data_IF_842498892955
#
_entry.id   IF_842498892955
#
_cell.length_a   1.000
_cell.length_b   1.000
_cell.length_c   1.000
_cell.angle_alpha   90.00
_cell.angle_beta   90.00
_cell.angle_gamma   90.00
#
_symmetry.space_group_name_H-M   'P 1'
#
loop_
_entity.id
_entity.type
_entity.pdbx_description
1 polymer ?
#
# COMPACT_ATOMS: atom_id res chain seq x y z
N UNK A 1 20.05 -22.51 10.94
CA UNK A 1 18.56 -23.10 10.14
C UNK A 1 17.69 -21.95 9.85
N UNK A 2 16.86 -21.59 9.12
CA UNK A 2 15.75 -20.70 8.78
C UNK A 2 14.18 -21.11 9.64
N UNK A 3 14.15 -20.15 10.61
CA UNK A 3 12.98 -19.84 11.77
C UNK A 3 11.89 -20.31 10.77
N UNK A 4 11.79 -19.25 9.50
CA UNK A 4 10.45 -19.44 8.86
C UNK A 4 10.47 -21.08 8.44
N UNK A 5 9.49 -21.87 8.34
CA UNK A 5 8.87 -22.88 8.14
C UNK A 5 9.10 -23.37 6.58
N UNK A 6 9.33 -24.02 6.19
CA UNK A 6 9.16 -24.63 4.52
C UNK A 6 7.53 -24.10 3.87
N UNK A 7 6.81 -24.50 4.84
CA UNK A 7 5.31 -24.28 4.05
C UNK A 7 4.47 -22.29 4.00
N UNK A 8 5.82 -21.59 5.04
CA UNK A 8 5.42 -20.08 4.87
C UNK A 8 5.93 -19.02 4.41
N UNK A 9 4.71 -18.31 3.35
CA UNK A 9 5.27 -17.50 2.50
C UNK A 9 4.97 -16.08 2.76
N UNK A 10 6.33 -15.63 2.36
CA UNK A 10 6.23 -14.45 3.14
C UNK A 10 5.39 -13.11 1.58
N UNK A 11 4.50 -12.59 2.46
CA UNK A 11 3.48 -11.18 2.06
C UNK A 11 3.59 -10.05 2.32
N UNK A 12 3.84 -9.23 1.69
CA UNK A 12 4.20 -7.68 1.84
C UNK A 12 3.23 -6.84 0.88
N UNK A 13 2.61 -6.25 2.42
CA UNK A 13 1.64 -5.46 2.13
C UNK A 13 1.86 -4.25 1.68
N UNK A 14 3.28 -3.89 1.61
CA UNK A 14 3.64 -2.59 0.77
C UNK A 14 4.62 -3.03 0.23
N UNK A 15 4.97 -2.70 -1.25
CA UNK A 15 5.78 -2.17 -1.92
C UNK A 15 5.33 -1.32 -3.07
N UNK A 16 6.53 -0.57 -3.76
CA UNK A 16 6.34 0.39 -5.09
C UNK A 16 6.73 -0.25 -6.29
N UNK A 17 5.89 0.51 -7.06
CA UNK A 17 6.02 0.32 -8.94
C UNK A 17 6.50 1.88 -8.82
N UNK A 18 7.63 1.71 -10.23
CA UNK A 18 8.10 3.56 -10.56
C UNK A 18 6.89 3.44 -12.09
N UNK A 19 6.13 4.46 -11.76
CA UNK A 19 5.29 4.55 -13.26
C UNK A 19 6.12 5.18 -14.43
N UNK A 20 6.02 4.15 -15.76
CA UNK A 20 6.70 4.56 -16.87
C UNK A 20 6.70 6.28 -17.00
N UNK A 21 7.60 6.77 -18.01
CA UNK A 21 8.41 8.23 -18.01
C UNK A 21 7.17 8.75 -18.77
N UNK A 22 6.65 8.16 -19.81
CA UNK A 22 5.31 8.59 -20.78
C UNK A 22 4.32 8.26 -20.11
N UNK A 23 3.74 7.67 -18.36
CA UNK A 23 2.55 6.86 -18.51
C UNK A 23 1.56 7.98 -19.35
N UNK A 24 1.42 8.93 -18.21
CA UNK A 24 0.41 10.31 -19.00
C UNK A 24 0.03 10.79 -20.40
N UNK A 25 1.44 11.31 -20.84
CA UNK A 25 1.49 11.19 -21.96
C UNK A 25 0.89 10.64 -23.01
N UNK A 26 1.13 9.22 -23.05
CA UNK A 26 0.65 8.52 -23.80
C UNK A 26 -0.80 7.80 -23.76
N UNK A 27 -1.20 7.73 -22.94
CA UNK A 27 -2.58 7.20 -22.39
C UNK A 27 -3.63 8.41 -22.11
N UNK A 28 -3.18 9.93 -21.77
CA UNK A 28 -3.98 10.91 -21.52
C UNK A 28 -4.61 11.55 -23.22
N UNK A 29 -5.76 12.39 -23.30
CA UNK A 29 -6.47 12.82 -23.90
C UNK A 29 -4.98 14.17 -24.78
N UNK A 30 -4.51 14.60 -25.81
CA UNK A 30 -3.65 15.10 -25.80
C UNK A 30 -3.66 16.60 -25.20
N UNK A 31 -4.81 17.11 -25.19
CA UNK A 31 -5.69 18.39 -24.46
C UNK A 31 -5.08 18.31 -22.86
N UNK A 32 -4.90 17.52 -22.16
CA UNK A 32 -4.91 17.05 -20.88
C UNK A 32 -3.35 16.97 -21.00
N UNK A 33 -2.63 16.27 -21.65
CA UNK A 33 -1.11 15.84 -21.54
C UNK A 33 0.03 16.54 -21.25
N UNK A 34 -0.64 17.78 -21.68
CA UNK A 34 0.21 19.01 -21.66
C UNK A 34 0.51 19.08 -19.96
N UNK A 35 -0.78 19.19 -19.30
CA UNK A 35 -0.65 19.65 -17.78
C UNK A 35 -0.96 18.61 -16.63
N UNK A 36 -0.38 17.61 -17.20
CA UNK A 36 -0.90 16.34 -16.30
C UNK A 36 0.75 16.32 -15.84
N UNK A 37 1.20 15.37 -15.06
CA UNK A 37 2.79 14.78 -14.28
C UNK A 37 3.69 14.45 -15.71
N UNK A 38 4.81 15.22 -15.73
CA UNK A 38 5.84 15.35 -16.68
C UNK A 38 6.96 15.08 -16.29
N UNK A 39 7.54 14.34 -16.89
CA UNK A 39 8.64 13.70 -16.85
C UNK A 39 9.91 14.98 -17.23
N UNK A 40 10.41 15.75 -16.28
CA UNK A 40 11.76 16.44 -16.60
C UNK A 40 13.06 16.57 -16.16
N UNK A 41 13.95 17.22 -16.89
CA UNK A 41 15.42 16.51 -16.21
C UNK A 41 15.64 18.10 -15.83
N UNK A 42 16.13 18.79 -14.54
CA UNK A 42 16.66 19.85 -14.02
C UNK A 42 18.02 20.52 -14.31
N UNK A 43 18.43 21.49 -14.11
CA UNK A 43 19.76 22.30 -14.64
C UNK A 43 20.75 21.24 -14.53
N UNK A 44 21.04 20.28 -13.76
CA UNK A 44 21.67 19.58 -13.05
C UNK A 44 21.91 18.16 -13.71
N UNK A 45 21.19 18.13 -14.66
CA UNK A 45 20.44 16.86 -14.87
C UNK A 45 20.08 15.75 -14.37
N UNK A 46 18.88 16.03 -13.36
CA UNK A 46 18.63 15.31 -12.37
C UNK A 46 16.51 15.08 -12.98
N UNK A 47 16.40 13.45 -13.04
CA UNK A 47 15.00 13.32 -13.50
C UNK A 47 14.31 13.61 -12.48
N UNK A 48 13.26 14.69 -12.67
CA UNK A 48 11.68 14.94 -11.40
C UNK A 48 10.78 14.92 -12.37
N UNK A 49 9.54 14.02 -11.44
CA UNK A 49 8.51 14.47 -11.85
C UNK A 49 8.01 15.77 -11.71
N UNK A 50 7.34 16.77 -12.77
CA UNK A 50 7.12 17.95 -12.43
C UNK A 50 5.20 17.68 -12.17
N UNK A 51 4.76 18.25 -11.37
CA UNK A 51 3.16 18.17 -10.99
C UNK A 51 2.90 19.87 -10.75
N UNK A 52 2.28 20.31 -11.77
CA UNK A 52 2.36 22.16 -11.33
C UNK A 52 3.52 22.57 -11.30
N UNK A 53 3.41 23.24 -10.13
CA UNK A 53 5.06 24.00 -9.80
C UNK A 53 6.08 23.41 -8.73
N UNK A 54 5.30 22.52 -8.81
CA UNK A 54 6.27 20.91 -7.60
C UNK A 54 7.04 20.51 -8.48
N UNK A 55 7.94 20.08 -8.09
CA UNK A 55 8.96 18.78 -8.37
C UNK A 55 8.93 17.98 -7.26
N UNK A 56 8.89 16.42 -8.13
CA UNK A 56 8.92 15.19 -7.38
C UNK A 56 10.56 14.51 -7.70
N UNK A 57 10.93 14.10 -6.93
CA UNK A 57 11.87 12.84 -7.17
C UNK A 57 11.07 11.85 -8.24
N UNK A 58 12.08 11.57 -9.11
CA UNK A 58 11.47 9.97 -9.84
C UNK A 58 11.72 8.91 -8.78
N UNK A 59 12.68 8.90 -7.73
CA UNK A 59 13.13 7.80 -6.86
C UNK A 59 12.89 8.68 -5.37
N UNK A 60 12.42 7.48 -4.61
CA UNK A 60 12.50 8.01 -3.10
C UNK A 60 13.91 8.72 -3.05
N UNK A 61 13.53 9.73 -2.09
CA UNK A 61 15.29 9.50 -1.59
C UNK A 61 15.74 8.87 -0.69
N UNK A 62 15.73 7.85 -0.55
CA UNK A 62 16.08 7.34 0.05
C UNK A 62 17.26 6.46 -0.54
N UNK A 63 16.47 5.81 -1.72
CA UNK A 63 17.16 4.99 -2.57
C UNK A 63 18.34 6.11 -3.24
N UNK A 64 18.33 7.12 -2.57
CA UNK A 64 19.51 8.24 -3.26
C UNK A 64 20.78 8.53 -2.60
N UNK A 65 20.40 7.90 -1.20
CA UNK A 65 21.40 8.08 0.06
C UNK A 65 22.41 6.74 -1.04
N UNK A 66 22.09 5.63 -0.66
CA UNK A 66 23.02 4.33 -1.00
C UNK A 66 23.48 5.00 -2.70
N UNK A 67 23.35 5.98 -3.79
CA UNK A 67 24.15 6.62 -4.73
C UNK A 67 25.17 7.83 -4.24
N UNK A 68 24.90 8.83 -3.44
CA UNK A 68 24.92 9.79 -3.04
C UNK A 68 26.75 9.56 -1.98
N UNK A 69 26.15 8.80 -1.00
CA UNK A 69 27.78 8.35 -0.33
C UNK A 69 28.45 7.85 -1.04
N UNK A 70 28.52 6.89 -2.16
CA UNK A 70 29.80 6.36 -2.78
C UNK A 70 30.21 6.54 -4.48
N UNK A 71 29.38 7.13 -4.97
CA UNK A 71 29.79 7.90 -6.22
C UNK A 71 29.24 7.01 -7.79
N UNK A 72 28.69 5.41 -7.07
CA UNK A 72 28.86 4.27 -7.99
C UNK A 72 27.09 3.96 -7.62
N UNK A 73 26.62 3.82 -8.57
CA UNK A 73 24.85 3.63 -8.84
C UNK A 73 25.68 1.76 -8.55
N UNK A 74 25.70 1.31 -7.71
CA UNK A 74 25.43 -0.20 -7.54
C UNK A 74 25.02 -0.79 -8.65
N UNK A 75 25.38 -2.29 -8.96
CA UNK A 75 24.09 -3.16 -10.08
C UNK A 75 23.24 -3.40 -8.97
N UNK A 76 23.13 -3.59 -7.75
CA UNK A 76 22.05 -3.90 -7.19
C UNK A 76 20.94 -2.50 -7.36
N UNK A 77 21.17 -1.41 -7.35
CA UNK A 77 20.52 0.05 -7.30
C UNK A 77 19.72 -0.46 -8.60
N UNK A 78 20.59 -0.59 -9.47
CA UNK A 78 20.25 -0.23 -10.69
C UNK A 78 19.29 -1.84 -11.44
N UNK A 79 19.41 -2.98 -10.86
CA UNK A 79 18.86 -3.74 -10.90
C UNK A 79 16.84 -3.50 -10.03
N UNK A 80 16.83 -2.92 -8.60
CA UNK A 80 16.13 -2.95 -8.13
C UNK A 80 15.17 -1.96 -9.07
N UNK A 81 15.35 -0.80 -9.68
CA UNK A 81 15.20 0.22 -10.90
C UNK A 81 14.18 -0.56 -11.85
N UNK A 82 15.19 -1.06 -12.32
CA UNK A 82 14.37 -1.89 -13.48
C UNK A 82 12.92 -2.79 -12.93
N UNK A 83 13.55 -3.71 -11.71
CA UNK A 83 12.61 -4.31 -10.97
C UNK A 83 11.21 -3.49 -10.48
N UNK A 84 11.21 -2.33 -10.33
CA UNK A 84 9.98 -1.23 -9.91
C UNK A 84 9.18 -0.96 -11.48
N UNK A 85 9.99 -0.97 -12.21
CA UNK A 85 9.39 -0.38 -13.40
C UNK A 85 8.76 -1.39 -14.71
N UNK A 86 9.60 -2.75 -14.09
CA UNK A 86 9.18 -3.96 -15.08
C UNK A 86 8.84 -5.01 -14.36
N UNK A 87 7.32 -5.26 -14.55
CA UNK A 87 7.08 -6.89 -13.98
C UNK A 87 7.48 -7.78 -13.98
N UNK A 88 8.11 -8.33 -15.01
CA UNK A 88 9.26 -9.34 -15.12
C UNK A 88 10.17 -10.04 -14.46
N UNK A 89 10.86 -8.35 -14.67
CA UNK A 89 12.06 -8.01 -13.86
C UNK A 89 11.79 -8.15 -12.32
N UNK A 90 10.80 -7.78 -11.83
CA UNK A 90 10.07 -7.78 -10.60
C UNK A 90 10.01 -8.79 -9.81
N UNK A 91 9.37 -9.91 -11.07
CA UNK A 91 8.90 -11.29 -10.32
C UNK A 91 10.38 -12.10 -10.02
N UNK A 92 11.57 -11.87 -10.81
CA UNK A 92 13.09 -12.45 -10.56
C UNK A 92 13.49 -12.36 -9.37
N UNK A 93 13.20 -10.70 -9.06
CA UNK A 93 13.63 -10.03 -7.31
C UNK A 93 13.08 -10.47 -6.51
N UNK A 94 11.20 -10.77 -6.70
CA UNK A 94 10.87 -11.41 -5.62
C UNK A 94 11.47 -13.32 -5.61
N UNK A 95 11.70 -13.17 -6.46
CA UNK A 95 12.08 -14.93 -6.34
C UNK A 95 13.43 -15.31 -5.41
N UNK A 96 14.17 -13.89 -5.74
CA UNK A 96 15.77 -13.98 -5.37
C UNK A 96 15.03 -13.63 -3.42
N UNK A 97 14.68 -12.91 -3.36
CA UNK A 97 14.00 -12.04 -1.40
C UNK A 97 13.57 -13.26 -1.06
N UNK A 98 12.83 -14.29 -2.14
CA UNK A 98 11.80 -15.19 -1.27
C UNK A 98 10.89 -14.58 -0.53
N UNK A 99 10.06 -13.85 -1.63
CA UNK A 99 8.67 -12.46 -1.26
C UNK A 99 7.68 -13.45 -2.25
N UNK A 100 6.52 -14.24 -1.83
CA UNK A 100 5.77 -14.56 -2.37
C UNK A 100 4.64 -13.56 -3.45
N UNK A 101 4.63 -12.23 -2.39
CA UNK A 101 3.31 -11.49 -2.63
C UNK A 101 4.15 -9.95 -2.55
N UNK A 102 4.02 -9.06 -3.74
CA UNK A 102 3.80 -7.49 -3.02
C UNK A 102 2.17 -6.77 -3.42
N UNK A 103 1.85 -6.02 -2.69
CA UNK A 103 1.44 -5.13 -3.01
C UNK A 103 1.63 -3.77 -3.50
N UNK A 104 0.99 -3.44 -4.60
CA UNK A 104 1.61 -2.58 -4.99
C UNK A 104 1.01 -1.13 -5.35
N UNK A 105 1.89 0.21 -4.54
CA UNK A 105 1.55 1.38 -4.66
C UNK A 105 2.19 1.90 -5.66
N UNK A 106 1.49 3.48 -5.44
CA UNK A 106 2.13 4.56 -6.80
C UNK A 106 3.52 5.06 -6.16
N UNK A 107 3.97 5.52 -7.02
CA UNK A 107 5.25 6.47 -6.41
C UNK A 107 5.13 8.30 -7.56
N UNK A 108 4.68 8.57 -8.61
CA UNK A 108 4.96 9.47 -9.12
C UNK A 108 3.40 10.63 -8.74
N UNK A 109 2.55 10.13 -8.37
CA UNK A 109 0.96 10.85 -8.11
C UNK A 109 0.83 11.10 -6.31
N UNK A 110 2.35 10.34 -6.23
CA UNK A 110 1.90 10.23 -4.07
C UNK A 110 1.64 8.95 -3.82
N UNK A 111 1.27 8.50 -2.60
CA UNK A 111 0.59 7.06 -2.21
C UNK A 111 -0.68 7.26 -1.74
N UNK A 112 -0.91 8.27 -2.25
CA UNK A 112 -2.93 8.17 -2.21
C UNK A 112 -3.16 9.24 -2.82
N UNK A 113 -2.61 9.69 -4.39
CA UNK A 113 -3.01 10.31 -5.78
C UNK A 113 -2.94 12.13 -4.86
N UNK A 114 -2.44 11.96 -3.28
CA UNK A 114 -2.46 13.54 -2.82
C UNK A 114 -1.47 14.58 -3.65
N UNK A 115 -0.49 14.02 -4.39
CA UNK A 115 0.22 14.87 -5.12
C UNK A 115 -0.27 15.65 -6.29
N UNK A 116 -1.25 14.74 -6.51
CA UNK A 116 -2.20 15.64 -7.67
C UNK A 116 -2.89 16.97 -7.80
N UNK A 117 -2.97 17.24 -6.06
CA UNK A 117 -3.71 18.49 -5.73
C UNK A 117 -2.78 19.67 -6.23
N UNK A 118 -1.66 19.78 -6.83
CA UNK A 118 -0.53 21.00 -7.20
C UNK A 118 -1.18 21.10 -8.58
N UNK A 119 -2.04 20.41 -9.20
CA UNK A 119 -2.90 20.74 -10.63
C UNK A 119 -3.55 21.30 -10.40
N UNK A 120 -3.83 22.72 -11.14
CA UNK A 120 -5.00 23.59 -11.10
C UNK A 120 -6.35 22.97 -11.76
N UNK A 121 -6.03 22.19 -12.62
CA UNK A 121 -7.26 21.61 -12.80
C UNK A 121 -7.79 20.52 -12.48
N UNK A 122 -8.82 20.18 -11.23
CA UNK A 122 -9.37 18.88 -10.71
C UNK A 122 -9.93 17.91 -11.84
N UNK A 123 -10.24 18.20 -13.02
CA UNK A 123 -10.71 17.40 -14.04
C UNK A 123 -9.73 16.75 -14.37
N UNK A 124 -8.13 17.02 -14.45
CA UNK A 124 -6.91 16.15 -15.04
C UNK A 124 -6.73 15.59 -13.75
N UNK A 125 -6.83 15.25 -12.35
CA UNK A 125 -6.81 14.71 -11.60
C UNK A 125 -7.44 13.03 -11.29
N UNK A 126 -8.77 12.93 -11.69
CA UNK A 126 -9.52 11.90 -12.13
C UNK A 126 -8.96 11.35 -13.34
N UNK A 127 -8.31 12.06 -14.69
CA UNK A 127 -7.89 11.44 -15.67
C UNK A 127 -6.44 10.63 -15.36
N UNK A 128 -5.79 11.34 -14.65
CA UNK A 128 -4.61 10.59 -14.24
C UNK A 128 -5.34 9.73 -13.33
N UNK A 129 -5.69 9.65 -12.46
CA UNK A 129 -6.11 8.33 -11.16
C UNK A 129 -6.17 7.66 -12.35
N UNK A 130 -7.37 7.38 -12.96
CA UNK A 130 -8.04 6.40 -14.02
C UNK A 130 -6.64 5.90 -14.52
N UNK A 131 -5.90 6.78 -15.69
CA UNK A 131 -5.10 6.53 -16.37
C UNK A 131 -4.00 5.26 -15.35
N UNK A 132 -3.36 5.85 -13.68
CA UNK A 132 -2.72 5.22 -12.90
C UNK A 132 -3.46 3.55 -13.21
N UNK A 133 -5.19 3.81 -12.15
CA UNK A 133 -5.42 2.08 -12.25
C UNK A 133 -5.48 1.82 -13.48
N UNK A 134 -5.66 1.98 -14.56
CA UNK A 134 -5.55 1.33 -15.79
C UNK A 134 -4.43 0.55 -15.90
N UNK A 135 -2.95 1.28 -15.81
CA UNK A 135 -1.93 0.88 -15.61
C UNK A 135 -1.58 -0.38 -15.30
N UNK A 136 -1.84 -0.02 -13.54
CA UNK A 136 -1.48 -1.39 -12.40
C UNK A 136 -1.88 -2.11 -12.34
N UNK A 137 -3.47 -2.34 -13.29
CA UNK A 137 -4.67 -3.25 -12.94
C UNK A 137 -4.23 -3.71 -14.43
N UNK A 138 -4.23 -3.31 -15.23
CA UNK A 138 -4.00 -3.89 -16.99
C UNK A 138 -2.57 -4.16 -17.75
N UNK A 139 -1.82 -3.54 -16.74
CA UNK A 139 -0.41 -3.60 -17.46
C UNK A 139 0.41 -4.30 -16.62
N UNK A 140 0.75 -3.58 -15.13
CA UNK A 140 1.30 -4.05 -14.09
C UNK A 140 1.04 -5.07 -13.47
N UNK A 141 0.29 -5.52 -12.98
CA UNK A 141 0.17 -6.66 -12.43
C UNK A 141 -1.14 -7.77 -12.82
N UNK A 142 -1.29 -7.83 -14.08
CA UNK A 142 -1.88 -8.54 -15.23
C UNK A 142 -1.11 -9.37 -15.28
N UNK A 143 -0.33 -9.63 -15.62
CA UNK A 143 0.91 -10.65 -15.65
C UNK A 143 0.75 -11.70 -14.67
N UNK A 144 0.80 -11.79 -13.19
CA UNK A 144 0.54 -12.55 -12.20
C UNK A 144 -0.11 -11.36 -11.53
N UNK A 145 -1.27 -12.08 -11.27
CA UNK A 145 -2.05 -10.86 -10.13
C UNK A 145 -1.93 -12.01 -8.95
N UNK A 146 -1.49 -12.84 -9.11
CA UNK A 146 -1.91 -14.27 -7.46
C UNK A 146 -0.40 -13.46 -6.69
N UNK A 147 0.84 -12.42 -7.68
CA UNK A 147 1.55 -11.97 -6.66
C UNK A 147 1.76 -10.71 -7.08
N UNK A 148 1.39 -10.02 -8.04
CA UNK A 148 1.06 -8.80 -7.56
C UNK A 148 0.07 -7.95 -7.52
N UNK A 149 -0.24 -7.31 -6.45
CA UNK A 149 -1.83 -7.15 -6.02
C UNK A 149 -1.63 -5.67 -5.85
N UNK A 150 -2.82 -4.76 -7.05
CA UNK A 150 -2.96 -3.73 -7.17
C UNK A 150 -3.85 -3.12 -5.76
N UNK A 151 -3.10 -1.93 -5.91
CA UNK A 151 -3.75 -1.11 -4.72
C UNK A 151 -4.48 0.14 -5.75
N UNK A 152 -5.48 0.61 -5.79
CA UNK A 152 -6.57 1.41 -6.45
C UNK A 152 -6.38 2.87 -5.86
N UNK A 153 -5.82 4.12 -6.32
CA UNK A 153 -6.43 4.86 -5.83
C UNK A 153 -7.95 5.98 -6.32
N UNK A 154 -8.06 6.54 -5.72
CA UNK A 154 -9.81 7.36 -5.57
C UNK A 154 -9.31 8.60 -5.83
N UNK A 155 -10.36 9.83 -6.66
CA UNK A 155 -10.45 11.32 -7.19
C UNK A 155 -10.97 11.30 -5.03
N UNK A 156 -9.78 11.75 -4.74
CA UNK A 156 -9.87 12.43 -3.07
C UNK A 156 -10.58 13.98 -2.99
N UNK A 157 -10.88 14.70 -4.29
CA UNK A 157 -11.18 16.33 -3.76
C UNK A 157 -12.86 16.43 -3.86
N UNK A 158 -13.58 15.08 -4.15
CA UNK A 158 -15.15 14.78 -3.81
C UNK A 158 -15.57 13.63 -3.09
N UNK A 159 -15.78 13.00 -1.70
CA UNK A 159 -15.59 12.30 -1.20
C UNK A 159 -17.27 11.40 -1.77
N UNK A 160 -18.08 12.01 -2.16
CA UNK A 160 -19.07 10.87 -2.88
C UNK A 160 -18.25 10.77 -4.54
N UNK A 161 -17.88 11.51 -5.23
CA UNK A 161 -17.08 10.58 -6.36
C UNK A 161 -16.10 9.68 -5.69
N UNK A 162 -15.06 9.45 -4.62
CA UNK A 162 -14.72 8.62 -4.39
C UNK A 162 -15.26 7.24 -3.84
N UNK A 163 -16.38 7.34 -3.35
CA UNK A 163 -17.26 6.54 -3.20
C UNK A 163 -17.58 5.18 -4.28
N UNK A 164 -18.32 6.38 -5.58
CA UNK A 164 -18.03 5.32 -6.77
C UNK A 164 -17.24 5.00 -7.76
N UNK A 165 -16.15 4.98 -7.74
CA UNK A 165 -14.90 4.48 -7.66
C UNK A 165 -14.85 3.25 -7.08
N UNK A 166 -15.15 2.99 -5.97
CA UNK A 166 -14.46 1.95 -5.01
C UNK A 166 -15.34 0.67 -5.10
N UNK A 167 -16.54 0.29 -5.69
CA UNK A 167 -17.11 -0.94 -6.77
C UNK A 167 -16.24 -1.14 -7.91
N UNK A 168 -16.46 -0.21 -9.04
CA UNK A 168 -15.61 -0.56 -9.92
C UNK A 168 -14.21 -0.89 -10.10
N UNK A 169 -13.42 -0.39 -9.36
CA UNK A 169 -12.11 -0.79 -8.94
C UNK A 169 -12.01 -2.30 -8.40
N UNK A 170 -12.92 -2.70 -7.64
CA UNK A 170 -13.05 -4.18 -7.13
C UNK A 170 -13.35 -5.08 -7.86
N UNK A 171 -14.14 -4.97 -8.97
CA UNK A 171 -14.76 -5.54 -10.31
C UNK A 171 -13.50 -5.66 -10.91
N UNK A 172 -12.45 -4.93 -11.04
CA UNK A 172 -11.05 -5.31 -12.00
C UNK A 172 -10.34 -5.59 -11.04
N UNK A 173 -10.39 -6.12 -9.83
CA UNK A 173 -9.27 -6.86 -9.05
C UNK A 173 -8.34 -6.12 -8.28
N UNK A 174 -9.18 -5.09 -7.78
CA UNK A 174 -8.09 -4.39 -6.43
C UNK A 174 -8.48 -4.39 -4.98
N UNK A 175 -7.23 -4.73 -4.42
CA UNK A 175 -7.84 -5.44 -2.81
C UNK A 175 -7.39 -4.18 -1.90
N UNK A 176 -7.78 -2.97 -2.05
CA UNK A 176 -7.35 -2.25 -1.01
C UNK A 176 -7.51 -0.72 -1.68
N UNK A 177 -7.66 0.55 -1.10
CA UNK A 177 -7.94 1.61 -1.43
C UNK A 177 -6.82 2.38 -0.81
N UNK A 178 -6.32 2.86 -1.45
CA UNK A 178 -5.11 4.14 -0.34
C UNK A 178 -5.78 5.61 -0.45
N UNK A 179 -5.62 5.88 0.91
CA UNK A 179 -6.09 7.39 1.37
C UNK A 179 -5.24 8.04 1.85
N UNK A 180 -5.27 9.09 2.60
CA UNK A 180 -4.09 10.28 3.11
C UNK A 180 -4.41 10.38 4.43
N UNK A 181 -3.40 10.09 5.19
CA UNK A 181 -2.97 10.06 6.41
C UNK A 181 -3.74 10.93 7.40
N UNK A 182 -3.94 12.27 7.00
CA UNK A 182 -4.47 13.21 7.63
C UNK A 182 -5.21 14.42 6.13
N UNK A 183 -5.92 13.92 5.51
CA UNK A 183 -6.87 14.65 4.30
C UNK A 183 -6.70 16.53 5.20
N UNK A 184 -7.22 16.93 5.60
CA UNK A 184 -7.57 18.32 6.23
C UNK A 184 -6.01 18.76 5.97
N UNK A 185 -5.07 18.22 6.15
CA UNK A 185 -3.85 18.80 6.09
C UNK A 185 -3.42 19.16 5.04
N UNK A 186 -3.86 18.66 3.62
CA UNK A 186 -3.54 18.72 2.41
C UNK A 186 -4.38 19.46 1.66
N UNK A 187 -5.66 20.47 2.14
CA UNK A 187 -6.61 20.50 2.02
C UNK A 187 -8.17 19.75 1.29
N UNK A 188 -7.71 18.92 1.43
CA UNK A 188 -9.16 17.71 1.86
C UNK A 188 -10.32 18.21 2.52
N UNK A 189 -11.12 17.77 2.14
CA UNK A 189 -12.57 17.25 3.25
C UNK A 189 -11.70 16.73 4.32
N UNK A 190 -12.21 17.01 5.94
CA UNK A 190 -11.78 16.78 6.94
C UNK A 190 -12.35 14.82 7.33
N UNK A 191 -11.92 13.90 7.69
CA UNK A 191 -11.76 12.98 8.16
C UNK A 191 -13.12 12.52 8.90
N UNK A 192 -13.42 13.86 9.63
CA UNK A 192 -14.55 14.17 10.40
C UNK A 192 -15.67 14.22 9.97
N UNK A 193 -15.66 14.88 9.04
CA UNK A 193 -16.65 15.66 8.15
C UNK A 193 -17.29 13.99 7.63
N UNK A 194 -18.70 13.93 7.63
CA UNK A 194 -19.62 12.77 7.37
C UNK A 194 -19.82 12.39 5.47
N UNK A 195 -19.17 13.64 5.05
CA UNK A 195 -19.56 13.31 3.82
C UNK A 195 -18.67 12.43 3.38
N UNK A 196 -17.47 11.63 3.96
CA UNK A 196 -16.86 10.60 3.76
C UNK A 196 -17.54 8.87 4.28
N UNK A 197 -19.06 8.92 5.04
CA UNK A 197 -18.83 8.12 5.42
C UNK A 197 -19.71 6.61 4.07
N UNK A 198 -20.32 8.03 3.03
CA UNK A 198 -20.58 6.83 1.86
C UNK A 198 -19.08 5.67 1.02
N UNK A 199 -18.16 6.95 1.45
CA UNK A 199 -16.83 6.35 0.94
C UNK A 199 -16.27 4.98 1.71
N UNK A 200 -16.04 4.71 2.87
CA UNK A 200 -16.42 4.11 3.52
C UNK A 200 -17.43 2.97 4.00
N UNK A 201 -18.85 3.20 3.46
CA UNK A 201 -19.57 2.10 3.63
C UNK A 201 -19.26 1.45 2.36
N UNK A 202 -19.02 2.04 1.22
CA UNK A 202 -18.56 1.16 -0.11
C UNK A 202 -17.37 0.19 0.24
N UNK A 203 -16.17 0.64 1.08
CA UNK A 203 -15.38 -0.34 1.42
C UNK A 203 -15.43 -1.03 2.26
N UNK A 204 -16.46 -1.16 3.22
CA UNK A 204 -16.88 -2.09 4.60
C UNK A 204 -17.65 -3.01 3.66
N UNK A 205 -18.37 -2.63 2.55
CA UNK A 205 -19.48 -3.69 1.96
C UNK A 205 -18.96 -4.02 1.33
N UNK A 206 -18.03 -3.92 0.36
CA UNK A 206 -16.77 -4.72 -0.46
C UNK A 206 -15.23 -5.92 0.15
N UNK A 207 -15.93 -5.41 1.73
CA UNK A 207 -14.43 -6.11 2.38
C UNK A 207 -13.38 -5.83 2.01
N UNK A 208 -12.50 -4.84 1.55
CA UNK A 208 -11.34 -4.41 1.32
C UNK A 208 -10.75 -3.30 2.37
N UNK A 209 -9.75 -3.61 2.25
CA UNK A 209 -8.87 -2.09 3.34
C UNK A 209 -9.01 -0.97 3.18
N UNK A 210 -8.66 0.39 3.73
CA UNK A 210 -8.04 1.29 3.81
C UNK A 210 -6.07 1.25 3.95
N UNK A 211 -5.57 1.66 2.70
CA UNK A 211 -4.18 1.76 3.37
C UNK A 211 -4.12 3.27 3.60
N UNK A 212 -3.38 3.58 4.75
CA UNK A 212 -2.51 4.88 4.95
C UNK A 212 -1.03 4.74 5.11
N UNK A 213 -0.54 5.52 4.17
CA UNK A 213 0.70 5.18 4.29
C UNK A 213 1.71 6.73 4.80
N UNK A 214 2.75 6.67 5.25
CA UNK A 214 3.24 7.75 5.46
C UNK A 214 3.75 8.72 4.01
N UNK A 215 3.89 10.13 4.65
CA UNK A 215 4.03 10.85 3.59
C UNK A 215 3.05 11.39 2.55
N UNK A 216 1.83 10.60 2.87
CA UNK A 216 0.52 10.80 2.08
C UNK A 216 -0.52 12.28 3.04
N UNK A 217 0.09 12.65 3.72
CA UNK A 217 -0.39 14.15 4.07
C UNK A 217 1.13 15.54 4.22
N UNK A 218 0.51 16.84 4.79
CA UNK A 218 1.73 17.30 4.92
C UNK A 218 2.69 17.28 5.40
N UNK A 219 3.99 17.65 4.70
CA UNK A 219 5.26 17.59 6.02
C UNK A 219 5.26 18.50 6.60
N UNK A 220 5.48 17.20 7.59
CA UNK A 220 5.72 18.06 8.76
C UNK A 220 6.92 19.03 9.08
N UNK A 221 7.18 20.07 10.07
CA UNK A 221 8.05 21.42 9.61
C UNK A 221 8.71 21.06 10.82
N UNK A 222 10.36 21.05 10.12
CA UNK A 222 11.44 20.71 10.97
C UNK A 222 12.36 22.14 10.70
N UNK A 223 13.27 22.10 11.67
CA UNK A 223 14.25 22.96 12.01
C UNK A 223 15.00 22.93 9.93
N UNK A 224 15.47 24.07 9.40
CA UNK A 224 16.31 23.72 7.97
C UNK A 224 17.01 23.37 8.40
N UNK A 225 17.93 23.71 9.61
CA UNK A 225 19.06 23.25 9.64
C UNK A 225 19.29 21.77 9.85
N UNK A 226 18.11 21.07 10.17
CA UNK A 226 18.16 20.04 10.88
C UNK A 226 19.51 18.71 10.04
N UNK A 227 19.69 17.66 10.16
CA UNK A 227 20.14 17.12 9.11
C UNK A 227 19.23 15.92 8.81
N UNK A 228 19.50 15.53 7.73
CA UNK A 228 18.52 15.00 6.74
C UNK A 228 17.84 13.61 8.10
N UNK A 229 18.56 12.97 8.25
CA UNK A 229 17.88 11.59 9.57
C UNK A 229 16.84 12.06 10.44
N UNK A 230 17.08 13.75 10.58
CA UNK A 230 15.60 13.89 11.90
C UNK A 230 14.15 13.94 10.89
N UNK A 231 13.71 14.21 10.22
CA UNK A 231 12.55 14.15 9.10
C UNK A 231 12.39 12.90 9.16
N UNK A 232 13.51 11.87 8.30
CA UNK A 232 13.18 10.45 8.24
C UNK A 232 12.78 9.47 9.85
N UNK A 233 13.26 9.91 10.55
CA UNK A 233 13.72 9.40 12.16
C UNK A 233 11.88 9.83 12.37
N UNK A 234 11.26 10.79 11.89
CA UNK A 234 10.18 11.04 12.46
C UNK A 234 8.91 11.20 11.19
N UNK A 235 9.24 10.40 10.45
CA UNK A 235 8.35 10.26 9.22
C UNK A 235 7.00 9.02 9.68
N UNK A 236 7.14 8.56 10.34
CA UNK A 236 6.01 7.77 11.70
C UNK A 236 5.37 8.61 12.19
N UNK A 237 5.53 9.86 12.80
CA UNK A 237 4.27 10.52 13.07
C UNK A 237 3.35 11.02 12.30
N UNK A 238 3.10 10.94 10.99
CA UNK A 238 2.10 10.99 10.45
C UNK A 238 1.11 9.80 10.22
N UNK A 239 1.43 8.79 10.96
CA UNK A 239 0.28 7.58 11.26
C UNK A 239 0.02 7.65 12.62
N UNK A 240 0.92 8.08 13.53
CA UNK A 240 0.78 8.49 14.74
C UNK A 240 -0.56 9.77 15.03
N UNK A 241 -0.23 10.23 14.13
CA UNK A 241 -1.61 11.39 14.14
C UNK A 241 -2.91 10.63 13.47
N UNK A 242 -2.40 10.31 12.34
CA UNK A 242 -3.97 9.28 11.43
C UNK A 242 -4.26 8.24 12.76
N UNK A 243 -3.84 7.77 13.22
CA UNK A 243 -4.66 7.03 14.35
C UNK A 243 -4.94 7.44 15.67
N UNK A 244 -4.40 8.50 15.77
CA UNK A 244 -5.50 9.76 16.91
C UNK A 244 -6.79 9.91 16.42
N UNK A 245 -6.40 10.74 15.02
CA UNK A 245 -7.76 11.35 14.52
C UNK A 245 -8.53 9.82 13.68
N UNK A 246 -8.25 9.11 13.99
CA UNK A 246 -9.25 7.85 13.55
C UNK A 246 -9.63 7.27 14.72
N UNK A 247 -9.11 7.55 16.12
CA UNK A 247 -9.87 7.30 17.16
C UNK A 247 -10.53 8.07 17.90
N UNK A 248 -10.76 9.25 17.37
CA UNK A 248 -11.52 10.10 18.08
C UNK A 248 -12.58 10.55 16.75
N UNK A 249 -12.48 10.03 15.83
CA UNK A 249 -13.42 10.36 14.37
C UNK A 249 -14.35 9.37 14.68
N UNK A 250 -15.63 9.92 13.62
CA UNK A 250 -16.93 8.56 13.55
C UNK A 250 -16.61 7.67 12.94
N UNK A 251 -15.31 7.51 12.34
CA UNK A 251 -15.01 6.61 10.87
C UNK A 251 -15.62 4.97 11.82
N UNK A 252 -14.30 4.70 12.70
CA UNK A 252 -14.16 3.68 13.43
C UNK A 252 -15.43 3.00 14.14
N UNK A 253 -16.39 4.18 14.44
CA UNK A 253 -17.88 4.15 14.80
C UNK A 253 -18.81 3.65 14.21
N UNK A 254 -19.12 4.46 12.99
CA UNK A 254 -20.00 3.98 11.79
C UNK A 254 -20.07 2.87 10.80
N UNK A 255 -18.61 2.32 10.81
CA UNK A 255 -18.41 1.47 10.10
C UNK A 255 -17.17 0.38 11.02
N UNK A 256 -17.80 -0.12 11.90
CA UNK A 256 -17.48 -0.91 12.61
C UNK A 256 -16.64 -2.51 11.81
N UNK A 257 -16.74 -2.61 10.84
CA UNK A 257 -16.15 -3.59 9.93
C UNK A 257 -15.16 -3.04 8.76
N UNK A 258 -14.61 -1.61 9.05
CA UNK A 258 -13.66 -1.54 8.36
C UNK A 258 -12.54 -1.62 9.19
N UNK A 259 -11.84 -1.90 7.87
CA UNK A 259 -10.18 -2.53 8.48
C UNK A 259 -9.17 -0.90 7.29
N UNK A 260 -8.33 -0.90 8.67
CA UNK A 260 -7.37 -0.05 8.07
C UNK A 260 -5.57 -0.67 8.29
N UNK A 261 -4.98 -0.05 7.83
CA UNK A 261 -3.40 -0.37 7.23
C UNK A 261 -2.78 0.65 7.02
N UNK A 262 -2.06 1.16 8.59
CA UNK A 262 -1.02 1.87 8.58
C UNK A 262 0.94 1.59 7.86
N UNK A 263 1.16 1.95 6.86
CA UNK A 263 2.16 1.34 6.40
C UNK A 263 3.59 2.57 6.43
N UNK A 264 4.28 2.40 6.72
CA UNK A 264 5.76 2.25 6.95
C UNK A 264 6.17 3.22 8.39
N UNK A 265 5.60 3.20 9.08
CA UNK A 265 5.47 3.97 10.36
C UNK A 265 6.47 3.03 11.38
N UNK A 266 6.41 1.62 11.13
CA UNK A 266 6.32 0.76 12.19
C UNK A 266 5.28 0.52 13.32
N UNK A 267 5.47 -0.27 14.32
CA UNK A 267 4.29 -0.42 15.29
C UNK A 267 4.55 -0.17 16.44
N UNK A 268 5.91 -0.34 16.95
CA UNK A 268 6.24 0.06 17.92
C UNK A 268 5.49 0.84 19.04
N UNK A 269 5.19 2.20 18.54
CA UNK A 269 4.54 3.33 19.30
C UNK A 269 3.14 3.29 19.61
N UNK A 270 2.64 1.83 19.08
CA UNK A 270 0.75 1.95 19.38
C UNK A 270 0.86 1.71 20.50
N UNK A 271 1.21 0.71 21.14
CA UNK A 271 0.93 -0.16 22.48
C UNK A 271 0.91 1.87 23.36
N UNK A 272 1.96 2.51 23.89
CA UNK A 272 1.96 4.10 23.48
C UNK A 272 0.82 4.64 23.47
N UNK A 273 0.87 4.68 22.49
CA UNK A 273 -0.49 5.52 21.89
C UNK A 273 -1.94 4.71 22.21
N UNK A 274 -2.20 3.60 22.61
CA UNK A 274 -3.34 3.10 22.78
C UNK A 274 -3.51 3.60 24.55
N UNK A 275 -2.59 3.60 25.79
CA UNK A 275 -2.05 3.88 26.48
C UNK A 275 -2.53 5.40 26.23
N UNK A 276 -1.97 6.22 26.29
CA UNK A 276 -2.58 7.55 26.01
C UNK A 276 -3.77 8.18 25.39
N UNK A 277 -4.62 7.39 24.77
CA UNK A 277 -5.71 7.79 24.37
C UNK A 277 -6.31 6.94 25.69
N UNK A 278 -6.06 6.10 26.01
CA UNK A 278 -7.27 5.68 27.37
C UNK A 278 -7.14 7.09 28.73
N UNK A 279 -5.61 7.40 28.58
CA UNK A 279 -5.24 8.60 29.71
C UNK A 279 -6.11 10.08 29.90
N UNK A 280 -6.74 10.38 28.14
CA UNK A 280 -6.98 11.38 28.15
C UNK A 280 -8.47 11.23 27.92
N UNK A 281 -8.79 10.27 27.55
CA UNK A 281 -10.12 9.92 27.20
C UNK A 281 -10.82 9.81 28.95
N UNK A 282 -10.39 9.04 29.82
CA UNK A 282 -10.28 9.09 31.31
C UNK A 282 -10.89 10.28 32.05
N UNK A 283 -9.86 11.55 31.81
CA UNK A 283 -10.24 12.74 32.21
C UNK A 283 -11.23 13.95 32.08
N UNK A 284 -10.71 13.56 30.57
CA UNK A 284 -11.72 14.69 29.13
C UNK A 284 -12.84 13.87 28.98
N UNK A 285 -13.51 12.65 28.87
CA UNK A 285 -14.19 11.86 28.45
C UNK A 285 -15.69 12.39 28.36
N UNK A 286 -16.33 12.62 27.71
CA UNK A 286 -17.95 12.92 27.19
C UNK A 286 -17.94 14.47 26.75
N UNK A 287 -17.03 15.21 26.82
CA UNK A 287 -16.90 16.52 26.00
C UNK A 287 -16.69 16.51 24.60
N UNK A 288 -16.24 15.44 23.98
CA UNK A 288 -16.16 15.67 22.59
C UNK A 288 -17.65 15.28 22.03
N UNK A 289 -18.10 16.66 20.85
CA UNK A 289 -19.13 16.65 20.56
C UNK A 289 -19.02 15.44 19.47
N UNK A 290 -20.32 14.71 19.14
CA UNK A 290 -20.75 14.27 18.16
C UNK A 290 -20.56 13.02 18.53
N UNK A 291 -19.68 12.16 19.80
CA UNK A 291 -19.54 11.36 20.42
C UNK A 291 -20.72 10.31 20.45
N UNK A 292 -20.96 9.49 20.05
CA UNK A 292 -22.06 8.11 20.43
C UNK A 292 -22.29 8.17 21.92
N UNK A 293 -23.79 8.38 22.26
CA UNK A 293 -24.04 8.43 23.65
C UNK A 293 -23.98 7.19 24.09
N UNK A 294 -23.45 6.55 24.99
CA UNK A 294 -23.75 4.92 25.71
C UNK A 294 -23.64 4.29 25.41
N UNK A 295 -22.73 3.63 25.82
CA UNK A 295 -22.18 1.70 25.92
C UNK A 295 -21.60 1.43 25.01
N UNK A 296 -20.92 2.33 24.15
CA UNK A 296 -19.63 1.94 23.12
C UNK A 296 -18.31 1.92 24.31
N UNK A 297 -17.77 1.00 23.94
CA UNK A 297 -16.00 0.79 23.84
C UNK A 297 -15.22 2.58 24.39
N UNK A 298 -14.29 3.04 25.33
CA UNK A 298 -13.62 3.65 24.96
C UNK A 298 -12.48 4.06 23.21
N UNK A 299 -11.85 5.11 22.61
CA UNK A 299 -11.73 5.53 21.81
C UNK A 299 -10.46 4.36 21.86
N UNK A 300 -10.09 4.37 22.48
CA UNK A 300 -8.66 3.61 22.60
C UNK A 300 -8.87 2.03 22.08
N UNK A 301 -9.76 1.37 22.52
CA UNK A 301 -10.47 -0.15 22.18
C UNK A 301 -11.00 -0.34 20.32
N UNK A 302 -11.11 1.04 19.93
CA UNK A 302 -11.93 0.73 18.20
C UNK A 302 -10.25 0.65 17.45
N UNK A 303 -9.30 1.70 17.78
CA UNK A 303 -8.14 0.91 16.99
C UNK A 303 -7.43 -0.51 17.12
N UNK A 304 -7.43 -0.78 18.40
CA UNK A 304 -7.35 -2.18 18.54
C UNK A 304 -8.00 -3.46 18.13
N UNK A 305 -9.22 -3.08 17.00
CA UNK A 305 -10.05 -3.96 16.64
C UNK A 305 -10.10 -4.06 15.13
N UNK A 306 -9.73 -2.78 14.47
CA UNK A 306 -9.99 -1.74 13.12
C UNK A 306 -8.66 -1.58 12.47
N UNK A 307 -7.26 -1.65 12.94
CA UNK A 307 -6.87 -1.02 12.81
C UNK A 307 -5.05 -1.65 12.69
N UNK A 308 -4.31 -1.97 11.36
CA UNK A 308 -3.78 -3.11 11.50
C UNK A 308 -2.61 -2.55 11.41
N UNK A 309 -0.89 -2.66 11.90
CA UNK A 309 -0.29 -1.71 11.08
C UNK A 309 0.96 -3.09 10.50
N UNK A 310 2.02 -2.23 9.65
CA UNK A 310 2.49 -2.95 8.68
C UNK A 310 4.07 -2.35 9.57
N UNK A 311 5.05 -3.66 9.44
CA UNK A 311 6.72 -3.21 9.65
C UNK A 311 7.62 -3.88 8.45
N UNK A 312 8.82 -3.17 8.56
CA UNK A 312 9.90 -3.81 7.77
C UNK A 312 10.66 -4.15 8.47
N UNK A 313 11.50 -4.28 10.21
CA UNK A 313 11.84 -4.18 10.97
C UNK A 313 11.69 -3.02 12.34
N UNK A 314 11.24 -3.85 13.21
CA UNK A 314 10.91 -3.32 14.14
C UNK A 314 11.01 -3.70 15.43
N UNK A 315 12.02 -4.08 15.94
CA UNK A 315 12.40 -4.90 17.50
C UNK A 315 11.25 -4.44 18.68
N UNK A 316 11.34 -3.11 18.65
CA UNK A 316 10.03 -2.72 19.79
C UNK A 316 9.16 -3.33 19.52
N UNK A 317 8.35 -3.00 18.38
CA UNK A 317 7.04 -3.86 18.17
C UNK A 317 7.15 -5.29 18.20
N UNK A 318 7.82 -5.72 17.44
CA UNK A 318 7.76 -7.20 17.99
C UNK A 318 8.03 -7.60 20.06
N UNK A 319 8.50 -6.92 20.49
CA UNK A 319 8.50 -6.87 21.96
C UNK A 319 7.03 -6.68 22.02
N UNK A 320 6.78 -5.72 21.77
CA UNK A 320 5.17 -5.44 22.16
C UNK A 320 3.88 -6.06 21.48
N UNK A 321 4.48 -7.05 20.73
CA UNK A 321 3.11 -7.42 19.80
C UNK A 321 2.00 -8.41 20.75
N UNK A 322 2.34 -8.18 21.61
CA UNK A 322 0.87 -9.06 22.47
C UNK A 322 0.17 -7.69 22.97
N UNK A 323 0.64 -6.71 22.83
CA UNK A 323 -0.24 -5.48 23.19
C UNK A 323 -0.78 -4.56 22.38
N UNK A 324 0.02 -4.92 21.41
CA UNK A 324 -0.69 -4.52 19.89
C UNK A 324 -1.76 -5.29 19.33
N UNK A 325 -1.40 -6.59 19.50
CA UNK A 325 -2.50 -7.94 18.67
C UNK A 325 -1.86 -8.41 17.91
N UNK A 326 -1.15 -9.83 18.05
CA UNK A 326 -0.12 -10.19 16.76
C UNK A 326 -1.19 -10.46 15.73
N UNK A 327 -2.44 -10.38 15.43
CA UNK A 327 -3.13 -10.70 14.41
C UNK A 327 -3.83 -9.40 13.41
N UNK A 328 -2.82 -8.34 14.41
CA UNK A 328 -2.84 -6.73 13.45
C UNK A 328 -1.91 -6.38 13.04
N UNK A 329 -0.81 -7.21 13.27
CA UNK A 329 0.79 -7.24 12.69
C UNK A 329 0.81 -7.85 11.39
N UNK A 330 1.51 -6.83 10.00
CA UNK A 330 2.05 -7.53 8.97
C UNK A 330 2.70 -7.13 8.28
N UNK A 331 3.90 -7.92 8.08
CA UNK A 331 4.82 -7.46 7.29
C UNK A 331 4.77 -7.13 6.22
N UNK A 332 5.76 -6.01 5.67
CA UNK A 332 6.04 -5.29 4.55
C UNK A 332 7.50 -5.14 3.97
N UNK A 333 7.90 -5.69 2.49
CA UNK A 333 9.25 -5.33 1.84
C UNK A 333 9.87 -3.80 2.07
N UNK A 334 8.91 -3.33 1.38
CA UNK A 334 8.71 -1.71 0.83
C UNK A 334 9.54 -1.75 -0.11
N UNK A 335 9.80 -2.88 -1.39
CA UNK A 335 10.54 -2.75 -1.94
C UNK A 335 9.66 -1.73 -3.16
N UNK A 336 10.86 -0.70 -3.81
CA UNK A 336 12.37 -0.91 -3.93
C UNK A 336 13.34 0.46 -3.43
N UNK A 337 12.37 1.09 -1.94
CA UNK A 337 12.81 1.66 -1.16
C UNK A 337 14.30 1.32 -0.55
N UNK A 338 15.03 2.17 0.48
CA UNK A 338 16.35 1.85 0.92
C UNK A 338 15.95 1.21 1.85
N UNK A 339 15.27 1.11 2.63
CA UNK A 339 14.27 0.93 3.68
C UNK A 339 14.16 -0.58 3.72
N UNK A 340 13.78 -1.09 2.39
CA UNK A 340 13.85 -2.74 1.98
C UNK A 340 15.35 -3.62 2.45
N UNK A 341 14.89 -4.71 3.22
CA UNK A 341 15.67 -5.66 3.43
C UNK A 341 16.28 -6.34 2.27
N UNK A 342 15.59 -6.03 1.09
CA UNK A 342 16.42 -7.06 -0.72
C UNK A 342 17.67 -7.20 -0.87
N UNK A 343 18.21 -7.97 -1.52
CA UNK A 343 17.61 -9.22 -1.41
C UNK A 343 17.47 -10.34 -0.41
N UNK A 344 17.57 -10.15 0.85
CA UNK A 344 18.19 -10.68 2.21
C UNK A 344 16.59 -10.70 3.08
N UNK A 345 15.09 -10.19 2.89
CA UNK A 345 14.13 -10.40 3.48
C UNK A 345 13.93 -11.17 4.49
N UNK A 346 14.21 -12.92 4.17
CA UNK A 346 13.99 -14.26 4.40
C UNK A 346 14.81 -14.02 5.76
N UNK A 347 16.21 -13.56 5.97
CA UNK A 347 17.31 -13.94 6.50
C UNK A 347 17.35 -12.76 7.73
N UNK A 348 16.85 -11.53 7.14
CA UNK A 348 16.45 -10.83 8.28
C UNK A 348 15.42 -10.89 9.35
N UNK A 349 13.98 -11.15 8.95
CA UNK A 349 13.27 -11.93 9.63
C UNK A 349 13.92 -13.17 9.90
N UNK A 350 14.34 -13.71 10.02
CA UNK A 350 14.91 -14.97 10.82
C UNK A 350 15.88 -14.33 11.73
N UNK A 351 16.51 -13.35 11.96
CA UNK A 351 16.93 -12.77 12.96
C UNK A 351 16.32 -12.26 14.23
N UNK A 352 15.58 -11.30 13.35
CA UNK A 352 14.46 -10.55 13.74
C UNK A 352 13.31 -11.02 14.83
N UNK A 353 12.83 -12.52 14.17
CA UNK A 353 11.99 -13.25 15.23
C UNK A 353 12.32 -14.44 15.48
N UNK A 354 13.77 -14.37 15.81
CA UNK A 354 14.13 -15.73 16.32
C UNK A 354 13.57 -16.32 17.63
N UNK A 355 13.24 -15.38 18.50
CA UNK A 355 12.72 -15.89 20.38
C UNK A 355 11.09 -15.85 19.72
N UNK A 356 10.56 -15.07 18.34
CA UNK A 356 9.01 -15.06 18.51
C UNK A 356 8.05 -17.02 17.75
N UNK A 357 7.18 -17.55 18.63
CA UNK A 357 6.45 -18.55 18.39
C UNK A 357 6.63 -18.61 17.18
N UNK A 358 6.68 -19.72 16.15
CA UNK A 358 6.77 -19.93 14.59
C UNK A 358 5.00 -19.76 14.20
N UNK A 359 4.09 -19.73 15.14
CA UNK A 359 2.47 -20.06 14.72
C UNK A 359 2.17 -18.21 14.56
N UNK A 360 2.51 -17.17 15.34
CA UNK A 360 2.81 -15.44 15.57
C UNK A 360 3.74 -15.38 14.35
N UNK A 361 4.82 -15.62 13.85
CA UNK A 361 5.50 -15.24 12.90
C UNK A 361 4.67 -15.64 12.12
N UNK A 362 4.33 -17.08 11.68
CA UNK A 362 2.98 -17.14 10.39
C UNK A 362 2.28 -16.32 10.46
N UNK A 363 1.86 -15.85 11.22
CA UNK A 363 0.04 -14.82 11.56
C UNK A 363 1.01 -13.49 10.77
N UNK A 364 1.85 -13.34 11.49
CA UNK A 364 2.72 -11.62 10.78
C UNK A 364 2.83 -11.84 9.34
N UNK A 365 3.73 -12.58 9.19
CA UNK A 365 4.65 -12.24 7.76
C UNK A 365 3.58 -13.06 6.66
N UNK A 366 2.86 -14.09 6.74
CA UNK A 366 1.80 -14.27 6.23
C UNK A 366 -0.04 -14.12 6.35
N UNK A 367 -0.37 -14.60 7.47
CA UNK A 367 -1.23 -15.12 8.08
C UNK A 367 -2.45 -13.87 7.47
N UNK A 368 -1.94 -13.04 8.57
CA UNK A 368 -2.88 -11.94 8.64
C UNK A 368 -2.83 -11.05 7.31
N UNK A 369 -1.89 -10.61 6.57
CA UNK A 369 -1.78 -10.19 5.14
C UNK A 369 -2.79 -10.57 4.24
N UNK A 370 -3.07 -12.08 4.17
CA UNK A 370 -4.13 -13.00 3.30
C UNK A 370 -5.23 -12.73 4.00
N UNK A 371 -5.61 -12.26 5.16
CA UNK A 371 -6.86 -12.62 5.93
C UNK A 371 -7.42 -10.79 5.77
N UNK A 372 -6.45 -9.65 5.61
CA UNK A 372 -7.05 -8.42 5.86
C UNK A 372 -6.88 -7.21 4.69
N UNK A 373 -5.77 -8.30 3.72
CA UNK A 373 -5.38 -7.58 2.06
C UNK A 373 -5.37 -9.18 1.50
N UNK A 374 -6.78 -9.33 1.39
CA UNK A 374 -6.81 -10.74 0.30
C UNK A 374 -6.20 -10.71 -0.76
N UNK A 375 -4.99 -11.43 -0.95
CA UNK A 375 -4.20 -11.77 -1.63
C UNK A 375 -5.00 -12.79 -2.66
N UNK A 376 -4.91 -13.18 -3.81
CA UNK A 376 -5.36 -14.35 -4.26
C UNK A 376 -5.13 -15.82 -3.78
N UNK A 377 -5.92 -16.46 -2.97
CA UNK A 377 -5.44 -17.49 -2.99
C UNK A 377 -4.40 -18.52 -3.35
N UNK A 378 -2.98 -19.30 -2.86
CA UNK A 378 -1.76 -19.83 -2.99
C UNK A 378 -2.43 -21.05 -4.92
N UNK A 379 -1.97 -20.56 -5.66
CA UNK A 379 -1.63 -21.37 -6.43
C UNK A 379 -1.04 -22.80 -5.77
N UNK A 380 -1.93 -23.63 -5.12
CA UNK A 380 -1.57 -24.54 -4.89
C UNK A 380 -1.37 -25.44 -6.37
N UNK A 381 0.28 -25.71 -6.64
CA UNK A 381 0.23 -26.95 -7.57
C UNK A 381 -0.28 -28.06 -7.24
N UNK A 382 -1.28 -28.13 -7.56
CA UNK A 382 -2.82 -29.34 -7.67
C UNK A 382 -1.48 -30.13 -8.78
N UNK A 383 -0.31 -30.76 -8.25
CA UNK A 383 0.27 -32.30 -8.85
C UNK A 383 -1.35 -32.84 -9.03
N UNK A 384 -1.65 -32.45 -10.10
CA UNK A 384 -2.46 -33.59 -10.79
C UNK A 384 -1.92 -34.63 -11.05
N UNK A 385 -1.83 -35.64 -10.01
CA UNK A 385 -1.43 -37.05 -10.61
C UNK A 385 -1.91 -37.79 -11.53
N UNK A 386 -1.21 -37.13 -12.78
CA UNK A 386 -1.61 -37.75 -13.88
C UNK A 386 -1.39 -39.46 -13.91
N UNK A 387 -2.25 -39.75 -13.86
CA UNK A 387 -2.14 -41.41 -13.78
C UNK A 387 -1.72 -41.58 -15.64
N UNK A 388 -0.56 -42.46 -15.69
CA UNK A 388 -0.29 -42.86 -17.17
C UNK A 388 -1.53 -42.39 -18.01
N UNK A 389 -1.70 -41.49 -18.92
CA UNK A 389 -2.43 -41.76 -20.57
C UNK A 389 -0.78 -41.71 -21.49
N UNK A 390 -1.02 -42.92 -21.92
CA UNK A 390 -0.40 -43.53 -23.00
C UNK A 390 -0.13 -42.35 -23.72
N UNK A 391 1.03 -41.68 -24.33
CA UNK A 391 1.17 -40.92 -25.72
C UNK A 391 0.61 -41.21 -26.81
N UNK A 392 -0.77 -41.90 -27.13
CA UNK A 392 -1.28 -42.23 -28.61
C UNK A 392 -2.09 -41.64 -28.93
N UNK A 393 -3.27 -40.65 -27.83
CA UNK A 393 -4.57 -40.40 -28.75
C UNK A 393 -4.48 -38.95 -28.60
N UNK A 394 -3.38 -37.86 -28.66
CA UNK A 394 -2.82 -36.96 -28.96
C UNK A 394 -3.07 -36.41 -30.20
N UNK A 395 -2.85 -36.94 -31.30
CA UNK A 395 -2.77 -36.89 -32.76
C UNK A 395 -4.25 -36.76 -33.70
N UNK A 396 -5.38 -36.95 -32.54
CA UNK A 396 -6.50 -36.94 -33.99
C UNK A 396 -7.90 -36.43 -33.43
N UNK A 397 -7.38 -34.70 -32.85
CA UNK A 397 -8.06 -33.92 -32.86
C UNK A 397 -8.28 -32.17 -33.09
N UNK A 398 -7.16 -32.08 -34.42
CA UNK A 398 -7.27 -31.53 -35.58
C UNK A 398 -7.54 -31.98 -36.90
N UNK A 399 -9.32 -31.28 -36.95
CA UNK A 399 -10.02 -31.33 -37.96
C UNK A 399 -11.14 -31.27 -38.20
N UNK A 400 -11.84 -30.38 -38.13
CA UNK A 400 -13.72 -30.57 -38.57
C UNK A 400 -14.16 -29.12 -38.42
N UNK A 401 -15.15 -28.91 -39.01
CA UNK A 401 -15.36 -26.83 -39.29
C UNK A 401 -16.34 -26.74 -38.73
N UNK A 402 -16.33 -25.35 -38.27
CA UNK A 402 -17.68 -24.42 -37.47
C UNK A 402 -18.59 -24.98 -39.36
N UNK A 403 -20.20 -24.69 -38.39
CA UNK A 403 -21.55 -24.91 -39.23
C UNK A 403 -21.72 -24.06 -38.60
N UNK A 404 -22.62 -22.68 -38.52
CA UNK A 404 -23.75 -21.99 -38.24
C UNK A 404 -25.06 -22.50 -38.28
N UNK A 405 -26.24 -22.91 -36.86
CA UNK A 405 -27.35 -22.46 -37.37
C UNK A 405 -27.88 -21.34 -36.13
N UNK A 406 -28.35 -20.68 -36.05
CA UNK A 406 -29.60 -19.95 -36.02
C UNK A 406 -30.78 -20.43 -36.37
N UNK A 407 -31.77 -20.50 -34.92
CA UNK A 407 -33.33 -20.55 -34.81
C UNK A 407 -34.23 -21.70 -34.47
N UNK A 408 -34.59 -21.74 -33.03
CA UNK A 408 -36.04 -21.05 -32.46
C UNK A 408 -35.99 -21.00 -31.13
#
# INVERSE_FOLDING_TARGET
>A
MSILKDDVQLVSVNDHLVEPTRLFEDRLPARLAGTAPLLVTDTDGKRMWAIGDQRFSVVSTAVLVETVGQGHQTERVANMWRAAEEPSTRLQAMDVDGVTVHTIFPHCIGFAGERLRFLADKSIWEACIRTYNDYVIDGYCSGAPDRLVPIGIVPLGDPSSAASHVDRLVERGVRGISFPTSPASIGLTSIYDPAWDRFFDALEAADIPVFMHIASAASQSFDPAAPFEVPLTLANLDLLVAAIELAFSPVLVHHPHLRIVLLEGGMGWLSYLTERIEYFWARQGGTVSGWPEQGLSGPAQRPTRQVMAGFIEDPAGISDRHDIGVDRIMWMSDFPHADSAWPHSAERLSRLLADVDPTETAAMVEGNARRFAPSPPPVHCIATSVGNVSTRECEKRERGPCVSSCAR
#
